data_IF_679766936594
#
_entry.id   IF_679766936594
#
_cell.length_a   1.000
_cell.length_b   1.000
_cell.length_c   1.000
_cell.angle_alpha   90.00
_cell.angle_beta   90.00
_cell.angle_gamma   90.00
#
_symmetry.space_group_name_H-M   'P 1'
#
loop_
_entity.id
_entity.type
_entity.pdbx_description
1 polymer ?
#
# COMPACT_ATOMS: atom_id res chain seq x y z
N UNK A 1 20.78 -4.60 2.61
CA UNK A 1 20.26 -4.76 1.90
C UNK A 1 18.81 -3.40 2.66
N UNK A 2 18.21 -2.28 1.94
CA UNK A 2 17.73 -1.63 2.71
C UNK A 2 16.01 -2.22 2.61
N UNK A 3 15.44 -2.63 3.72
CA UNK A 3 14.08 -3.51 3.68
C UNK A 3 13.30 -2.17 3.70
N UNK A 4 11.94 -2.49 2.24
CA UNK A 4 10.66 -1.61 1.88
C UNK A 4 11.11 -0.11 1.12
N UNK A 5 12.18 -0.44 0.48
CA UNK A 5 12.49 0.03 -1.00
C UNK A 5 11.21 0.18 -2.07
N UNK A 6 10.64 1.08 -2.61
CA UNK A 6 9.58 0.87 -3.96
C UNK A 6 10.33 1.08 -4.63
N UNK A 7 10.27 -0.04 -5.55
CA UNK A 7 10.96 -0.46 -7.18
C UNK A 7 9.54 -0.17 -8.17
N UNK A 8 9.39 0.23 -9.47
CA UNK A 8 10.38 1.36 -9.45
C UNK A 8 10.36 2.58 -8.55
N UNK A 9 11.38 3.26 -8.50
CA UNK A 9 11.14 4.28 -7.57
C UNK A 9 10.14 6.00 -8.03
N UNK A 10 9.30 5.84 -7.01
CA UNK A 10 8.51 7.00 -7.26
C UNK A 10 8.90 8.38 -7.44
N UNK A 11 8.73 8.78 -9.05
CA UNK A 11 8.77 10.21 -9.17
C UNK A 11 9.61 11.43 -7.43
N UNK A 12 8.67 11.33 -6.68
CA UNK A 12 8.59 11.80 -5.67
C UNK A 12 8.38 11.20 -4.29
N UNK A 13 9.42 11.37 -3.23
CA UNK A 13 9.04 10.33 -2.07
C UNK A 13 9.56 11.13 -0.61
N UNK A 14 8.89 10.87 -0.09
CA UNK A 14 9.07 12.21 1.65
C UNK A 14 8.58 10.72 2.24
N UNK A 15 9.88 10.02 2.86
CA UNK A 15 9.91 9.06 4.12
C UNK A 15 10.32 9.54 5.78
N UNK A 16 9.96 9.32 6.47
CA UNK A 16 10.21 9.47 8.07
C UNK A 16 10.48 8.24 8.90
N UNK A 17 11.35 8.34 9.67
CA UNK A 17 11.62 7.39 10.58
C UNK A 17 10.76 6.73 11.87
N UNK A 18 9.28 7.09 11.26
CA UNK A 18 8.26 6.48 12.02
C UNK A 18 7.64 5.28 11.16
N UNK A 19 6.72 4.57 12.18
CA UNK A 19 6.16 3.24 11.69
C UNK A 19 5.32 2.74 12.09
N UNK A 20 4.09 1.80 11.01
CA UNK A 20 2.92 2.03 11.48
C UNK A 20 2.74 0.01 11.63
N UNK A 21 2.07 0.08 12.51
CA UNK A 21 1.86 -1.77 12.96
C UNK A 21 0.96 -2.16 11.71
N UNK A 22 1.32 -3.18 10.52
CA UNK A 22 0.27 -3.45 9.84
C UNK A 22 -0.43 -5.12 10.21
N UNK A 23 -1.73 -4.91 10.17
CA UNK A 23 -2.17 -6.62 10.91
C UNK A 23 -3.09 -6.77 9.18
N UNK A 24 -2.97 -7.63 8.61
CA UNK A 24 -3.99 -8.08 7.21
C UNK A 24 -5.25 -8.45 7.67
N UNK A 25 -5.24 -8.94 8.85
CA UNK A 25 -6.47 -9.49 9.17
C UNK A 25 -7.28 -8.82 9.54
N UNK A 26 -6.78 -7.69 9.82
CA UNK A 26 -7.70 -6.15 10.46
C UNK A 26 -7.57 -4.79 9.28
N UNK A 27 -6.85 -5.28 8.59
CA UNK A 27 -6.88 -4.51 7.43
C UNK A 27 -8.03 -4.73 6.58
N UNK A 28 -8.13 -3.62 5.66
CA UNK A 28 -9.55 -3.25 4.42
C UNK A 28 -9.14 -2.48 3.68
N UNK A 29 -9.58 -2.17 2.32
CA UNK A 29 -9.64 -1.18 1.53
C UNK A 29 -10.76 -0.52 1.27
N UNK A 30 -10.79 0.76 1.39
CA UNK A 30 -12.05 1.45 1.36
C UNK A 30 -12.34 2.64 0.17
N UNK A 31 -13.45 1.74 -0.51
CA UNK A 31 -13.54 2.68 -1.80
C UNK A 31 -14.46 4.25 -1.58
N UNK A 32 -13.46 5.54 -1.75
CA UNK A 32 -14.00 6.53 -1.44
C UNK A 32 -14.57 7.73 -2.38
N UNK A 33 -14.78 6.97 -3.94
CA UNK A 33 -14.15 7.34 -4.96
C UNK A 33 -15.23 6.65 -6.14
N UNK A 34 -14.95 6.77 -7.34
CA UNK A 34 -15.57 5.73 -8.29
C UNK A 34 -15.24 4.17 -8.22
N UNK A 35 -15.79 3.45 -8.53
CA UNK A 35 -15.49 1.78 -8.64
C UNK A 35 -15.84 1.29 -9.90
N UNK A 36 -15.19 0.11 -9.77
CA UNK A 36 -15.47 -0.81 -11.10
C UNK A 36 -15.07 -2.28 -10.78
N UNK A 37 -15.30 -2.99 -11.49
CA UNK A 37 -15.01 -4.98 -11.26
C UNK A 37 -13.16 -4.78 -11.18
N UNK A 38 -12.56 -4.04 -11.88
CA UNK A 38 -11.18 -3.96 -12.00
C UNK A 38 -10.75 -3.91 -10.98
N UNK A 39 -10.65 -2.73 -10.03
CA UNK A 39 -10.71 -2.00 -8.81
C UNK A 39 -10.95 -3.38 -7.72
N UNK A 40 -12.07 -3.68 -8.10
CA UNK A 40 -12.17 -5.22 -6.46
C UNK A 40 -11.57 -6.25 -7.02
N UNK A 41 -11.18 -6.83 -8.35
CA UNK A 41 -10.26 -7.82 -8.51
C UNK A 41 -9.16 -7.13 -8.05
N UNK A 42 -8.47 -5.94 -8.46
CA UNK A 42 -7.16 -5.52 -7.40
C UNK A 42 -7.29 -5.33 -5.82
N UNK A 43 -8.20 -5.28 -5.38
CA UNK A 43 -8.26 -5.13 -4.22
C UNK A 43 -7.81 -6.89 -3.31
N UNK A 44 -8.77 -8.26 -4.13
CA UNK A 44 -8.82 -8.96 -3.81
C UNK A 44 -7.40 -9.52 -4.14
N UNK A 45 -7.14 -9.47 -5.25
CA UNK A 45 -5.16 -9.60 -5.47
C UNK A 45 -4.41 -9.13 -4.70
N UNK A 46 -4.55 -7.98 -3.98
CA UNK A 46 -3.53 -7.05 -3.06
C UNK A 46 -3.62 -7.63 -1.84
N UNK A 47 -4.69 -7.63 -0.96
CA UNK A 47 -5.05 -8.53 0.41
C UNK A 47 -5.15 -10.06 0.12
N UNK A 48 -4.74 -10.85 -0.79
CA UNK A 48 -4.30 -11.96 -0.59
C UNK A 48 -2.54 -11.71 -0.92
N UNK A 49 -2.11 -10.85 -1.55
CA UNK A 49 -0.26 -10.51 -1.39
C UNK A 49 0.08 -10.30 -0.19
N UNK A 50 -0.77 -9.52 0.42
CA UNK A 50 -0.17 -8.70 1.91
C UNK A 50 -0.33 -10.02 2.67
N UNK A 51 -1.75 -10.84 2.91
CA UNK A 51 -1.76 -11.96 3.40
C UNK A 51 -0.74 -12.75 3.42
N UNK A 52 -0.17 -13.32 2.53
CA UNK A 52 0.62 -14.43 2.04
C UNK A 52 1.60 -13.53 2.44
N UNK A 53 2.40 -12.26 2.82
CA UNK A 53 3.61 -11.77 3.34
C UNK A 53 3.53 -11.69 4.36
N UNK A 54 2.59 -11.89 5.30
CA UNK A 54 2.58 -11.79 6.87
C UNK A 54 2.58 -13.63 7.07
N UNK A 55 1.82 -14.27 6.49
CA UNK A 55 2.40 -15.82 7.05
C UNK A 55 3.20 -15.90 6.85
N UNK A 56 4.11 -15.37 5.96
CA UNK A 56 5.72 -15.98 5.65
C UNK A 56 6.27 -15.58 6.47
N UNK A 57 5.83 -14.61 7.79
CA UNK A 57 6.57 -13.42 8.46
C UNK A 57 6.59 -14.37 9.78
N UNK A 58 5.64 -14.89 9.83
CA UNK A 58 5.21 -15.82 11.59
C UNK A 58 5.98 -16.60 11.38
N UNK A 59 6.62 -17.56 10.54
CA UNK A 59 7.52 -18.32 10.96
C UNK A 59 8.89 -17.63 11.11
N UNK A 60 9.45 -16.32 11.60
CA UNK A 60 10.41 -15.99 11.85
C UNK A 60 10.37 -14.67 12.87
N UNK A 61 10.98 -15.38 13.95
CA UNK A 61 10.63 -14.89 15.47
C UNK A 61 12.01 -14.02 14.98
N UNK A 62 11.37 -11.91 15.32
CA UNK A 62 12.10 -11.45 15.23
C UNK A 62 11.37 -10.24 16.16
N UNK A 63 12.23 -9.65 16.80
CA UNK A 63 12.17 -8.50 18.27
C UNK A 63 12.21 -7.37 17.23
N UNK A 64 11.36 -6.70 17.15
CA UNK A 64 10.94 -5.37 16.56
C UNK A 64 11.38 -4.09 17.85
N UNK A 65 11.97 -3.15 17.70
CA UNK A 65 12.17 -2.31 18.55
C UNK A 65 10.68 -1.41 18.19
N UNK A 66 9.96 -1.40 19.42
CA UNK A 66 9.07 -0.53 19.64
C UNK A 66 8.71 0.96 19.36
N UNK A 67 10.10 1.58 20.23
CA UNK A 67 10.24 2.95 20.21
C UNK A 67 9.62 3.89 19.20
N UNK A 68 9.67 3.29 17.40
CA UNK A 68 9.25 3.98 16.64
C UNK A 68 8.20 3.93 15.87
N UNK A 69 7.16 2.83 16.61
CA UNK A 69 6.19 2.75 16.54
C UNK A 69 4.96 3.43 16.91
N UNK A 70 4.36 4.67 16.34
CA UNK A 70 3.51 5.78 16.48
C UNK A 70 1.91 5.02 16.36
N UNK A 71 1.40 3.97 15.80
CA UNK A 71 0.40 3.66 16.01
C UNK A 71 -0.12 2.27 14.85
N UNK A 72 -1.04 2.10 14.32
CA UNK A 72 -1.46 1.03 13.89
C UNK A 72 -2.52 1.11 12.26
N UNK A 73 -2.12 0.86 11.14
CA UNK A 73 -3.22 1.55 10.14
C UNK A 73 -3.99 -0.24 9.56
N UNK A 74 -5.38 0.24 9.78
CA UNK A 74 -5.93 -0.62 9.81
C UNK A 74 -6.88 -0.54 8.20
N UNK A 75 -6.98 0.86 7.80
CA UNK A 75 -7.64 1.35 6.18
C UNK A 75 -6.31 1.99 5.01
N UNK A 76 -6.26 1.53 4.05
CA UNK A 76 -6.40 2.35 2.99
C UNK A 76 -7.45 2.62 2.47
N UNK A 77 -7.99 4.18 2.07
CA UNK A 77 -8.92 4.98 1.53
C UNK A 77 -8.45 4.96 0.01
N UNK A 78 -9.21 4.50 -0.61
CA UNK A 78 -8.71 4.29 -2.08
C UNK A 78 -9.74 5.35 -3.03
N UNK A 79 -9.09 6.65 -3.66
CA UNK A 79 -10.49 7.25 -3.75
C UNK A 79 -9.99 8.23 -5.52
N UNK A 80 -10.94 6.81 -6.30
CA UNK A 80 -10.46 7.45 -7.88
C UNK A 80 -11.12 8.55 -8.29
N UNK A 81 -10.93 9.51 -8.90
CA UNK A 81 -12.07 10.78 -9.06
C UNK A 81 -12.72 10.88 -10.72
N UNK A 82 -12.37 10.09 -11.38
CA UNK A 82 -12.71 9.77 -12.28
C UNK A 82 -13.36 8.11 -12.93
N UNK A 83 -14.84 8.07 -13.49
CA UNK A 83 -15.07 6.46 -14.02
C UNK A 83 -13.90 5.74 -14.77
N UNK A 84 -13.94 4.33 -14.53
CA UNK A 84 -13.24 3.41 -15.09
C UNK A 84 -12.95 3.31 -16.39
N UNK A 85 -11.80 3.45 -17.16
CA UNK A 85 -11.48 3.24 -18.34
C UNK A 85 -11.52 1.67 -18.64
N UNK A 86 -12.23 0.96 -19.62
CA UNK A 86 -12.15 -0.33 -19.76
C UNK A 86 -10.97 -1.09 -20.60
N UNK A 87 -10.17 -0.30 -21.15
CA UNK A 87 -8.68 -0.47 -22.16
C UNK A 87 -7.44 0.52 -22.02
N UNK A 88 -6.37 -0.40 -21.98
CA UNK A 88 -5.38 1.06 -21.94
C UNK A 88 -5.07 1.50 -22.86
N UNK A 89 -4.68 2.89 -22.73
CA UNK A 89 -4.26 3.72 -24.13
C UNK A 89 -2.77 3.91 -23.69
N UNK A 90 -2.16 4.37 -24.93
CA UNK A 90 -0.49 5.11 -24.48
C UNK A 90 -1.11 6.96 -23.86
N UNK A 91 -2.19 7.33 -23.49
CA UNK A 91 -2.40 8.34 -22.95
C UNK A 91 -3.13 8.41 -21.69
N UNK A 92 -3.10 7.13 -21.21
CA UNK A 92 -3.60 7.16 -20.01
C UNK A 92 -3.18 7.60 -18.98
N UNK A 93 -3.49 7.91 -17.61
CA UNK A 93 -3.54 8.59 -17.03
C UNK A 93 -2.69 7.86 -15.48
N UNK A 94 -1.48 7.30 -15.77
CA UNK A 94 -0.94 6.77 -14.53
C UNK A 94 -0.25 6.80 -13.02
N UNK A 95 -0.46 8.49 -13.12
CA UNK A 95 -0.42 9.29 -12.24
C UNK A 95 -0.94 8.95 -10.61
N UNK A 96 -0.70 8.61 -9.69
CA UNK A 96 -1.14 8.43 -8.36
C UNK A 96 -0.26 9.34 -6.88
N UNK A 97 -0.93 9.41 -5.95
CA UNK A 97 -0.57 10.16 -4.68
C UNK A 97 -0.72 8.87 -3.84
N UNK A 98 0.11 8.90 -2.71
CA UNK A 98 0.10 7.96 -1.44
C UNK A 98 0.35 8.60 -0.13
N UNK A 99 -0.96 8.97 0.55
CA UNK A 99 -0.40 9.62 1.86
C UNK A 99 -0.55 8.28 2.69
N UNK A 100 -0.02 8.24 3.84
CA UNK A 100 0.29 7.49 4.95
C UNK A 100 -0.15 8.67 6.10
N UNK A 101 -0.75 8.77 7.20
CA UNK A 101 -1.09 9.18 8.56
C UNK A 101 -0.92 7.93 9.37
N UNK A 102 -1.17 8.48 11.38
CA UNK A 102 -0.96 7.74 11.77
C UNK A 102 -2.16 6.41 11.90
N UNK A 103 -3.31 6.63 11.46
CA UNK A 103 -3.95 5.59 11.73
C UNK A 103 -5.01 5.20 10.10
N UNK A 104 -4.21 5.51 9.13
CA UNK A 104 -4.84 5.47 7.71
C UNK A 104 -4.30 5.68 6.75
N UNK A 105 -4.11 5.57 5.49
CA UNK A 105 -3.85 5.91 4.40
C UNK A 105 -4.50 6.57 3.52
N UNK A 106 -4.16 6.94 2.33
CA UNK A 106 -4.89 7.70 0.52
C UNK A 106 -4.37 7.16 0.08
N UNK A 107 -5.19 6.37 -0.87
CA UNK A 107 -4.21 6.67 -2.46
C UNK A 107 -5.38 7.02 -3.09
N UNK A 108 -4.83 8.09 -4.16
CA UNK A 108 -5.60 9.08 -4.86
C UNK A 108 -5.09 8.79 -5.99
N UNK A 109 -5.98 8.59 -7.05
CA UNK A 109 -5.17 8.92 -8.56
C UNK A 109 -6.78 8.81 -9.97
N UNK A 110 -6.38 9.46 -10.79
CA UNK A 110 -8.36 9.91 -11.78
C UNK A 110 -8.10 8.66 -12.46
N UNK A 111 -7.46 7.84 -12.47
CA UNK A 111 -7.61 6.69 -13.27
C UNK A 111 -7.15 5.20 -12.30
N UNK A 112 -7.89 4.45 -13.18
CA UNK A 112 -7.90 2.84 -12.66
C UNK A 112 -6.20 2.69 -12.76
N UNK A 113 -5.25 3.01 -13.70
CA UNK A 113 -4.24 2.88 -14.11
C UNK A 113 -3.54 3.27 -13.41
N UNK A 114 -3.67 4.38 -12.64
CA UNK A 114 -2.34 4.98 -11.29
C UNK A 114 -3.33 4.39 -10.24
N UNK A 115 -4.65 4.02 -9.74
CA UNK A 115 -4.74 3.51 -8.55
C UNK A 115 -3.92 1.84 -8.74
N UNK A 116 -3.56 1.20 -9.95
CA UNK A 116 -3.29 -0.12 -9.98
C UNK A 116 -1.61 0.25 -9.59
N UNK A 117 -0.83 1.35 -9.75
CA UNK A 117 0.53 1.41 -9.33
C UNK A 117 0.42 2.24 -8.32
N UNK A 118 -0.66 2.50 -7.45
CA UNK A 118 -0.25 3.11 -5.90
C UNK A 118 -0.80 1.88 -5.52
N UNK A 119 -1.44 0.81 -5.98
CA UNK A 119 -1.85 -0.37 -4.80
C UNK A 119 -0.48 -1.11 -5.14
N UNK A 120 0.59 -1.67 -6.15
CA UNK A 120 1.42 -1.88 -6.37
C UNK A 120 2.64 -1.70 -5.46
N UNK A 121 3.14 0.17 -5.48
CA UNK A 121 3.88 1.12 -4.84
C UNK A 121 3.25 0.90 -2.97
N UNK A 122 2.10 0.39 -2.89
CA UNK A 122 1.40 0.72 -1.43
C UNK A 122 2.05 -1.13 -0.53
N UNK A 123 1.90 -1.95 -1.75
CA UNK A 123 2.46 -3.17 -1.24
C UNK A 123 3.68 -3.35 -1.05
N UNK A 124 4.49 -2.41 -1.91
CA UNK A 124 6.05 -2.49 -1.33
C UNK A 124 6.43 -2.14 0.00
N UNK A 125 5.92 -1.25 0.26
CA UNK A 125 5.80 -0.13 1.73
C UNK A 125 5.76 -0.75 2.96
N UNK A 126 4.85 -1.63 2.63
CA UNK A 126 5.28 -3.15 3.75
C UNK A 126 5.87 -4.23 4.07
N UNK A 127 6.67 -3.98 4.89
CA UNK A 127 7.93 -5.13 5.29
C UNK A 127 7.27 -5.71 6.61
N UNK A 128 8.30 -6.56 6.46
CA UNK A 128 8.25 -7.29 7.68
C UNK A 128 9.74 -6.61 8.42
N UNK A 129 9.10 -6.25 10.04
CA UNK A 129 10.49 -5.28 10.55
C UNK A 129 11.26 -6.79 10.99
N UNK A 130 12.96 -6.42 10.36
CA UNK A 130 13.73 -7.35 11.00
C UNK A 130 14.34 -5.89 11.95
N UNK A 131 15.30 -6.55 12.76
CA UNK A 131 15.69 -5.84 13.98
C UNK A 131 17.27 -5.23 12.88
N UNK A 132 17.58 -4.12 13.18
CA UNK A 132 18.55 -3.38 12.48
C UNK A 132 19.78 -3.77 13.29
N UNK A 133 20.18 -4.41 13.54
CA UNK A 133 21.27 -5.04 13.60
C UNK A 133 22.43 -5.04 12.71
N UNK A 134 23.04 -4.14 12.41
CA UNK A 134 24.93 -3.93 11.49
C UNK A 134 24.49 -2.05 11.94
#
# INVERSE_FOLDING_TARGET
>A
MTNGQVWPKPVLQHIYDEYLTFEPENFHFNITGYSCDDLQDAFKRYNSMLFLKATKAFKQNTSLSTDLIIGKMEVLNVQMTNPCENYPSLNMDEKYEIKINNSSGLLLASSIWGILRGLETFSQLIYLGTDGST
#
